data_IF_288393112316
#
_entry.id   IF_288393112316
#
_cell.length_a   1.000
_cell.length_b   1.000
_cell.length_c   1.000
_cell.angle_alpha   90.00
_cell.angle_beta   90.00
_cell.angle_gamma   90.00
#
_symmetry.space_group_name_H-M   'P 1'
#
loop_
_entity.id
_entity.type
_entity.pdbx_description
1 polymer ?
#
# COMPACT_ATOMS: atom_id res chain seq x y z
N UNK A 1 16.84 -21.94 -17.18
CA UNK A 1 17.40 -20.86 -16.95
C UNK A 1 17.45 -19.47 -18.52
N UNK A 2 16.15 -18.50 -18.29
CA UNK A 2 16.40 -18.36 -19.20
C UNK A 2 16.66 -16.47 -19.02
N UNK A 3 17.62 -16.15 -19.48
CA UNK A 3 19.13 -15.24 -19.91
C UNK A 3 18.13 -14.15 -20.37
N UNK A 4 17.78 -13.11 -20.01
CA UNK A 4 17.31 -12.20 -20.22
C UNK A 4 18.51 -11.30 -20.94
N UNK A 5 18.63 -11.08 -22.43
CA UNK A 5 19.55 -10.48 -23.16
C UNK A 5 19.27 -8.97 -23.18
N UNK A 6 19.81 -7.91 -22.23
CA UNK A 6 19.95 -6.55 -22.56
C UNK A 6 20.98 -6.48 -24.01
N UNK A 7 19.92 -6.33 -24.78
CA UNK A 7 20.31 -5.47 -26.35
C UNK A 7 19.72 -4.10 -26.63
N UNK A 8 19.92 -2.87 -26.25
CA UNK A 8 20.98 -2.29 -26.80
C UNK A 8 20.08 -0.52 -27.61
N UNK A 9 20.90 0.34 -27.82
CA UNK A 9 21.02 1.19 -27.25
C UNK A 9 20.30 2.75 -27.16
N UNK A 10 21.08 3.80 -26.65
CA UNK A 10 20.46 5.01 -26.37
C UNK A 10 20.79 5.79 -27.42
N UNK A 11 20.03 6.32 -28.83
CA UNK A 11 19.87 7.26 -29.62
C UNK A 11 18.78 8.00 -29.15
N UNK A 12 18.89 9.64 -28.60
CA UNK A 12 18.37 10.31 -28.43
C UNK A 12 18.65 11.49 -28.73
N UNK A 13 18.58 12.29 -29.99
CA UNK A 13 19.31 13.46 -30.76
C UNK A 13 19.63 14.14 -29.79
N UNK A 14 20.81 15.11 -30.09
CA UNK A 14 21.00 16.43 -29.06
C UNK A 14 20.62 17.37 -29.60
N UNK A 15 19.66 18.22 -28.62
CA UNK A 15 19.54 19.71 -28.90
C UNK A 15 18.05 20.37 -28.65
N UNK A 16 17.49 19.82 -27.54
CA UNK A 16 16.51 20.39 -26.88
C UNK A 16 16.47 20.56 -25.61
N UNK A 17 17.38 21.46 -24.70
CA UNK A 17 17.37 22.26 -23.37
C UNK A 17 15.90 22.68 -22.78
N UNK A 18 15.19 21.86 -22.39
CA UNK A 18 13.85 22.14 -22.04
C UNK A 18 14.27 22.41 -20.29
N UNK A 19 14.46 23.89 -20.16
CA UNK A 19 14.57 24.43 -18.84
C UNK A 19 13.33 23.68 -18.01
N UNK A 20 13.03 22.64 -17.66
CA UNK A 20 12.07 22.17 -16.72
C UNK A 20 12.11 22.15 -15.78
N UNK A 21 11.56 23.27 -14.98
CA UNK A 21 12.44 23.22 -13.28
C UNK A 21 11.80 22.02 -12.58
N UNK A 22 12.88 21.81 -12.29
CA UNK A 22 13.11 19.95 -11.57
C UNK A 22 11.89 20.14 -10.01
N UNK A 23 10.48 20.20 -10.07
CA UNK A 23 9.66 20.50 -9.29
C UNK A 23 9.25 19.06 -8.88
N UNK A 24 10.46 18.50 -8.07
CA UNK A 24 10.49 16.96 -6.76
C UNK A 24 8.74 16.91 -6.83
N UNK A 25 8.33 16.05 -7.40
CA UNK A 25 6.68 15.17 -7.38
C UNK A 25 7.40 14.57 -6.00
N UNK A 26 6.99 15.50 -4.45
CA UNK A 26 6.85 14.65 -3.71
C UNK A 26 5.28 14.10 -4.03
N UNK A 27 5.20 12.27 -4.34
CA UNK A 27 4.40 11.75 -4.26
C UNK A 27 3.73 11.81 -2.70
N UNK A 28 2.73 12.39 -2.34
CA UNK A 28 2.18 11.87 -0.94
C UNK A 28 1.39 10.52 -0.61
N UNK A 29 2.09 9.32 -0.84
CA UNK A 29 1.91 8.04 -1.01
C UNK A 29 0.99 7.40 0.51
N UNK A 30 -0.06 8.70 0.51
CA UNK A 30 -0.67 8.20 2.00
C UNK A 30 -1.26 6.30 1.76
N UNK A 31 -0.93 5.70 2.50
CA UNK A 31 -1.17 4.36 2.12
C UNK A 31 -2.58 3.79 3.66
N UNK A 32 -3.41 3.34 3.07
CA UNK A 32 -4.53 2.90 3.56
C UNK A 32 -4.55 1.23 4.18
N UNK A 33 -4.19 0.98 5.47
CA UNK A 33 -4.31 -0.34 5.58
C UNK A 33 -5.74 -0.82 6.54
N UNK A 34 -6.66 -1.21 5.92
CA UNK A 34 -7.65 -2.11 6.43
C UNK A 34 -7.21 -3.58 7.69
N UNK A 35 -7.50 -3.90 8.48
CA UNK A 35 -7.39 -4.75 9.33
C UNK A 35 -8.23 -5.10 10.48
N UNK A 36 -8.36 -6.24 10.97
CA UNK A 36 -9.23 -7.02 11.82
C UNK A 36 -8.46 -6.92 13.19
N UNK A 37 -8.59 -5.97 14.05
CA UNK A 37 -8.29 -6.07 15.14
C UNK A 37 -8.60 -6.98 16.29
N UNK A 38 -9.31 -8.55 15.87
CA UNK A 38 -9.81 -9.51 16.62
C UNK A 38 -9.09 -10.63 15.92
N UNK A 39 -8.35 -10.83 15.18
CA UNK A 39 -7.69 -11.37 14.35
C UNK A 39 -6.11 -11.61 14.97
N UNK A 40 -5.52 -12.40 15.21
CA UNK A 40 -4.74 -12.70 15.78
C UNK A 40 -2.95 -12.31 15.22
N UNK A 41 -3.37 -12.60 13.83
CA UNK A 41 -2.30 -12.67 12.95
C UNK A 41 -2.40 -10.97 12.43
N UNK A 42 -3.19 -10.23 12.27
CA UNK A 42 -3.31 -9.26 11.56
C UNK A 42 -3.03 -8.61 12.97
N UNK A 43 -3.12 -8.74 14.28
CA UNK A 43 -2.70 -8.18 15.58
C UNK A 43 -1.17 -7.79 15.61
N UNK A 44 -0.71 -8.98 14.97
CA UNK A 44 0.96 -9.30 15.14
C UNK A 44 0.93 -8.26 13.87
N UNK A 45 1.02 -8.20 12.84
CA UNK A 45 1.43 -7.59 11.91
C UNK A 45 0.75 -6.19 12.23
N UNK A 46 0.03 -5.70 12.39
CA UNK A 46 -0.41 -4.37 12.92
C UNK A 46 0.99 -3.62 13.62
N UNK A 47 1.91 -4.32 14.65
CA UNK A 47 3.19 -4.06 15.10
C UNK A 47 4.04 -3.58 14.56
N UNK A 48 4.36 -4.84 13.17
CA UNK A 48 5.20 -4.24 12.38
C UNK A 48 4.80 -2.98 11.51
N UNK A 49 3.83 -2.82 11.32
CA UNK A 49 3.89 -1.95 10.23
C UNK A 49 3.35 -0.70 10.77
N UNK A 50 3.27 -0.43 11.79
CA UNK A 50 3.31 0.78 12.70
C UNK A 50 4.96 1.34 13.40
N UNK A 51 6.00 0.42 13.04
CA UNK A 51 7.48 0.32 13.45
C UNK A 51 7.85 1.16 12.02
N UNK A 52 7.21 0.80 11.07
CA UNK A 52 7.78 1.10 9.31
C UNK A 52 7.12 2.35 9.16
N UNK A 53 6.05 3.01 9.88
CA UNK A 53 5.43 4.23 9.85
C UNK A 53 5.77 5.32 10.53
N UNK A 54 7.46 6.05 10.63
CA UNK A 54 7.65 7.06 11.50
C UNK A 54 7.36 8.56 11.03
N UNK A 55 7.15 8.33 9.43
CA UNK A 55 6.65 9.29 8.56
C UNK A 55 5.02 10.09 8.93
N UNK A 56 4.10 9.05 9.34
CA UNK A 56 2.69 8.83 9.51
C UNK A 56 1.93 8.59 8.23
N UNK A 57 3.11 8.08 6.98
CA UNK A 57 2.14 7.68 5.94
C UNK A 57 1.07 6.95 5.78
N UNK A 58 0.88 5.86 6.77
CA UNK A 58 0.11 4.90 7.00
C UNK A 58 -0.86 5.13 7.67
N UNK A 59 -2.67 5.03 7.04
CA UNK A 59 -3.88 5.63 7.76
C UNK A 59 -3.86 3.57 7.90
N UNK A 60 -4.34 3.37 9.22
CA UNK A 60 -4.75 2.10 9.85
C UNK A 60 -6.46 2.51 10.38
N UNK A 61 -7.23 1.55 9.80
CA UNK A 61 -8.52 1.26 9.94
C UNK A 61 -8.74 0.12 10.81
N UNK A 62 -9.05 -0.28 11.69
CA UNK A 62 -9.81 -1.43 12.15
C UNK A 62 -11.18 -1.51 11.44
N UNK A 63 -11.45 -2.57 10.89
CA UNK A 63 -12.87 -3.00 10.48
C UNK A 63 -13.82 -3.74 11.70
N UNK A 64 -13.12 -4.30 12.45
CA UNK A 64 -13.18 -4.99 13.45
C UNK A 64 -14.54 -4.00 14.22
N UNK A 65 -14.34 -3.00 14.45
CA UNK A 65 -14.42 -2.20 15.53
C UNK A 65 -16.28 -1.88 15.10
N UNK A 66 -17.19 -2.26 16.34
CA UNK A 66 -18.76 -2.13 16.42
C UNK A 66 -18.81 -0.63 15.37
N UNK A 67 -18.31 0.77 15.20
CA UNK A 67 -18.67 1.80 14.94
C UNK A 67 -17.92 2.30 13.66
N UNK A 68 -17.14 1.16 13.12
CA UNK A 68 -17.09 0.99 11.36
C UNK A 68 -17.99 0.88 10.48
N UNK A 69 -18.09 2.25 10.20
CA UNK A 69 -18.84 2.31 9.02
C UNK A 69 -18.19 2.29 7.56
N UNK A 70 -18.51 1.46 6.80
CA UNK A 70 -18.30 1.60 5.32
C UNK A 70 -18.74 2.38 4.39
N UNK A 71 -17.58 3.08 3.70
CA UNK A 71 -17.75 4.27 2.74
C UNK A 71 -18.30 3.91 1.39
N UNK A 72 -18.36 4.60 0.39
CA UNK A 72 -18.36 4.05 -0.88
C UNK A 72 -17.07 3.45 -1.38
N UNK A 73 -15.96 3.50 -0.86
CA UNK A 73 -14.65 3.30 -1.53
C UNK A 73 -14.04 1.64 -0.68
N UNK A 74 -15.37 1.22 0.44
CA UNK A 74 -15.30 0.20 1.41
C UNK A 74 -15.65 -0.61 0.81
N UNK A 75 -15.04 -2.18 0.97
CA UNK A 75 -16.69 -3.13 0.77
C UNK A 75 -17.18 -3.12 2.03
N UNK A 76 -18.25 -3.69 2.74
CA UNK A 76 -18.83 -4.42 3.55
C UNK A 76 -18.12 -4.86 4.50
N UNK A 77 -18.08 -5.24 5.78
CA UNK A 77 -17.09 -5.51 6.77
C UNK A 77 -16.65 -7.07 6.14
N UNK A 78 -17.89 -7.93 6.07
CA UNK A 78 -17.94 -9.25 5.68
C UNK A 78 -16.84 -9.09 4.88
N UNK A 79 -16.71 -8.85 3.65
CA UNK A 79 -16.48 -8.78 2.19
C UNK A 79 -14.85 -8.24 2.46
N UNK A 80 -14.49 -7.23 3.42
CA UNK A 80 -13.13 -7.37 3.31
C UNK A 80 -13.15 -8.73 4.55
N UNK A 81 -13.35 -8.79 5.31
CA UNK A 81 -12.66 -10.01 5.93
C UNK A 81 -12.98 -10.93 5.31
N UNK A 82 -13.47 -11.39 4.24
CA UNK A 82 -13.73 -12.78 3.25
C UNK A 82 -12.25 -12.21 2.65
N UNK A 83 -11.88 -10.91 1.79
CA UNK A 83 -10.68 -10.66 1.31
C UNK A 83 -9.68 -10.80 1.79
N UNK A 84 -9.37 -10.39 3.35
CA UNK A 84 -8.17 -9.96 3.74
C UNK A 84 -7.87 -11.05 5.06
N UNK A 85 -8.71 -11.49 5.40
CA UNK A 85 -8.58 -12.66 6.67
C UNK A 85 -7.70 -13.83 6.39
N UNK A 86 -6.45 -13.84 6.88
CA UNK A 86 -5.76 -15.82 6.49
C UNK A 86 -6.39 -16.06 7.90
N UNK A 87 -7.21 -17.27 7.33
CA UNK A 87 -8.44 -18.21 8.27
C UNK A 87 -7.29 -18.68 9.14
N UNK A 88 -7.09 -18.85 10.56
CA UNK A 88 -6.66 -19.94 11.25
C UNK A 88 -6.91 -21.41 10.85
N UNK A 89 -5.78 -22.39 10.97
CA UNK A 89 -6.64 -23.56 10.67
C UNK A 89 -7.04 -23.95 12.04
N UNK A 90 -8.34 -24.40 12.29
CA UNK A 90 -8.65 -25.01 13.17
C UNK A 90 -8.54 -26.12 14.14
#
# INVERSE_FOLDING_TARGET
MTRWKNDSPEEFAPGLVMSGSNSKISRDYSLTIYYDGGCRVCHAEMGHYRRLNPDGRFQFVDFSHADFMPDDSTSEPEALRRALHVRDAA
#
